data_IF_920201963871
#
_entry.id   IF_920201963871
#
_cell.length_a   1.000
_cell.length_b   1.000
_cell.length_c   1.000
_cell.angle_alpha   90.00
_cell.angle_beta   90.00
_cell.angle_gamma   90.00
#
_symmetry.space_group_name_H-M   'P 1'
#
loop_
_entity.id
_entity.type
_entity.pdbx_description
1 polymer ?
#
# COMPACT_ATOMS: atom_id res chain seq x y z
N UNK A 1 7.61 -10.28 0.71
CA UNK A 1 6.90 -8.68 0.55
C UNK A 1 7.09 -8.95 -0.95
N UNK A 2 5.76 -8.37 -1.45
CA UNK A 2 5.86 -7.98 -2.67
C UNK A 2 5.44 -6.30 -2.77
N UNK A 3 5.88 -5.42 -3.80
CA UNK A 3 6.30 -3.87 -4.06
C UNK A 3 5.50 -3.82 -5.49
N UNK A 4 4.37 -3.26 -5.32
CA UNK A 4 4.18 -2.70 -7.26
C UNK A 4 4.00 -0.68 -6.98
N UNK A 5 4.12 -0.68 -8.02
CA UNK A 5 4.25 1.08 -8.11
C UNK A 5 2.53 1.26 -8.56
N UNK A 6 2.17 1.78 -8.29
CA UNK A 6 0.66 2.79 -7.87
C UNK A 6 0.61 4.50 -8.01
N UNK A 7 -0.26 5.01 -8.40
CA UNK A 7 -0.57 6.29 -8.31
C UNK A 7 -1.43 6.43 -6.81
N UNK A 8 -0.35 7.16 -6.11
CA UNK A 8 -1.70 7.97 -4.56
C UNK A 8 -1.53 9.42 -5.17
N UNK A 9 -3.06 9.72 -4.93
CA UNK A 9 -3.35 10.99 -5.17
C UNK A 9 -4.23 11.83 -3.91
N UNK A 10 -3.71 12.41 -3.84
CA UNK A 10 -3.68 13.79 -2.43
C UNK A 10 -5.18 14.24 -2.63
N UNK A 11 -5.98 14.22 -1.66
CA UNK A 11 -7.87 14.44 -2.63
C UNK A 11 -7.94 16.19 -2.16
N UNK A 12 -7.10 16.75 -1.37
CA UNK A 12 -7.59 18.49 -0.94
C UNK A 12 -6.68 19.06 -1.68
N UNK A 13 -5.59 18.56 -1.85
CA UNK A 13 -4.32 19.09 -3.00
C UNK A 13 -4.36 19.03 -4.18
N UNK A 14 -5.10 17.58 -4.91
CA UNK A 14 -4.87 17.02 -6.10
C UNK A 14 -3.84 16.64 -6.46
N UNK A 15 -2.49 16.55 -5.53
CA UNK A 15 -1.52 16.14 -6.02
C UNK A 15 -1.50 14.65 -6.10
N UNK A 16 -0.38 14.11 -7.10
CA UNK A 16 -0.45 12.69 -7.10
C UNK A 16 0.97 12.64 -7.44
N UNK A 17 1.13 11.40 -6.76
CA UNK A 17 2.60 10.68 -6.53
C UNK A 17 2.35 9.44 -7.57
N UNK A 18 2.92 9.25 -8.57
CA UNK A 18 3.14 8.19 -9.59
C UNK A 18 4.05 6.79 -9.02
N UNK A 19 4.76 7.35 -8.45
CA UNK A 19 5.87 6.27 -8.00
C UNK A 19 5.45 5.83 -6.65
N UNK A 20 4.13 5.77 -6.01
CA UNK A 20 3.92 5.49 -4.55
C UNK A 20 3.79 3.65 -4.80
N UNK A 21 4.37 3.20 -3.53
CA UNK A 21 4.85 1.94 -3.41
C UNK A 21 3.09 0.88 -2.52
N UNK A 22 2.36 0.52 -3.17
CA UNK A 22 2.08 -0.35 -2.63
C UNK A 22 2.15 -2.11 -2.26
N UNK A 23 1.94 -3.14 -1.49
CA UNK A 23 2.48 -4.23 -1.11
C UNK A 23 2.11 -5.17 0.27
N UNK A 24 2.17 -6.07 0.13
CA UNK A 24 2.03 -7.02 1.40
C UNK A 24 3.09 -6.96 1.46
N UNK A 25 3.57 -6.78 3.27
CA UNK A 25 4.59 -7.76 4.53
C UNK A 25 4.04 -8.86 4.69
N UNK A 26 4.75 -10.11 4.50
CA UNK A 26 4.73 -10.84 5.24
C UNK A 26 4.85 -11.34 6.62
N UNK A 27 5.83 -10.55 7.00
CA UNK A 27 6.41 -10.41 8.68
C UNK A 27 5.73 -10.16 9.49
N UNK A 28 4.82 -8.75 9.27
CA UNK A 28 3.79 -8.14 10.06
C UNK A 28 2.70 -8.46 9.32
N UNK A 29 2.06 -9.27 8.12
CA UNK A 29 0.76 -9.99 8.10
C UNK A 29 0.36 -8.47 7.59
N UNK A 30 0.50 -7.68 6.80
CA UNK A 30 -0.11 -5.97 6.68
C UNK A 30 0.41 -5.72 5.40
N UNK A 31 -0.87 -5.46 5.05
CA UNK A 31 -0.51 -4.22 3.82
C UNK A 31 0.11 -3.01 3.90
N UNK A 32 0.51 -2.54 3.06
CA UNK A 32 1.18 -1.24 3.31
C UNK A 32 1.02 -0.26 2.24
N UNK A 33 1.39 0.92 2.05
CA UNK A 33 1.09 1.49 1.44
C UNK A 33 2.69 2.93 1.53
N UNK A 34 3.41 3.45 0.81
CA UNK A 34 4.42 3.93 0.48
C UNK A 34 3.89 5.35 -0.25
N UNK A 35 4.26 6.56 -0.29
CA UNK A 35 4.09 7.38 -1.23
C UNK A 35 5.01 8.44 -0.70
N UNK A 36 5.65 9.00 -1.59
CA UNK A 36 6.45 9.90 -1.24
C UNK A 36 6.83 11.36 -2.43
N UNK A 37 5.99 12.12 -2.52
CA UNK A 37 6.73 13.50 -2.84
C UNK A 37 6.53 14.02 -2.04
N UNK A 38 8.01 15.10 -1.96
CA UNK A 38 8.87 16.26 -2.92
C UNK A 38 9.66 16.61 -2.01
N UNK A 39 10.74 16.73 -2.77
CA UNK A 39 12.24 17.57 -2.31
C UNK A 39 12.00 18.70 -2.00
N UNK A 40 10.97 19.65 -2.32
CA UNK A 40 10.31 21.17 -2.24
C UNK A 40 9.12 21.36 -1.65
N UNK A 41 8.26 20.60 -1.07
CA UNK A 41 7.01 20.85 -0.15
C UNK A 41 6.13 21.22 -1.17
N UNK A 42 5.11 20.67 -0.74
CA UNK A 42 4.30 20.50 0.44
C UNK A 42 3.05 19.54 0.79
N UNK A 43 3.14 18.15 0.15
CA UNK A 43 2.63 17.29 0.64
C UNK A 43 3.13 15.61 0.31
N UNK A 44 3.60 14.80 1.09
CA UNK A 44 3.32 13.70 0.83
C UNK A 44 5.00 12.77 1.63
N UNK A 45 4.83 12.18 2.75
CA UNK A 45 5.56 11.19 3.28
C UNK A 45 4.39 10.58 3.83
N UNK A 46 3.62 9.73 3.04
CA UNK A 46 2.72 8.73 3.59
C UNK A 46 3.15 7.83 3.63
N UNK A 47 3.23 6.71 5.05
CA UNK A 47 3.51 5.67 4.98
C UNK A 47 2.39 4.91 6.07
N UNK A 48 1.78 3.52 5.43
CA UNK A 48 0.81 2.63 6.28
C UNK A 48 1.34 1.43 6.38
N UNK A 49 0.95 0.42 7.24
CA UNK A 49 1.50 -0.71 7.46
C UNK A 49 2.96 -0.84 8.39
N UNK A 50 3.01 -0.28 8.81
CA UNK A 50 4.33 -0.04 9.63
C UNK A 50 4.15 -1.26 10.98
N UNK A 51 3.06 -1.64 11.05
CA UNK A 51 2.86 -2.16 12.81
C UNK A 51 2.41 -4.04 11.92
N UNK A 52 2.47 -4.75 13.00
CA UNK A 52 1.69 -5.79 13.01
C UNK A 52 0.60 -6.10 12.42
N UNK A 53 0.03 -7.18 11.67
CA UNK A 53 -1.77 -7.05 11.02
C UNK A 53 -2.30 -5.62 11.30
N UNK A 54 -1.85 -4.59 11.08
CA UNK A 54 -2.22 -3.33 10.80
C UNK A 54 -3.67 -2.96 10.07
N UNK A 55 -3.42 -3.48 8.69
CA UNK A 55 -4.50 -3.67 7.74
C UNK A 55 -3.96 -5.03 7.44
N UNK A 56 -5.12 -5.99 7.61
CA UNK A 56 -5.12 -7.24 7.12
C UNK A 56 -5.73 -7.11 5.46
N UNK A 57 -6.59 -6.35 4.78
CA UNK A 57 -6.94 -6.02 3.85
C UNK A 57 -6.66 -4.63 3.14
N UNK A 58 -7.26 -4.90 1.88
CA UNK A 58 -6.92 -3.52 0.75
C UNK A 58 -8.01 -2.48 1.25
N UNK A 59 -8.94 -2.96 1.49
CA UNK A 59 -10.50 -1.74 2.02
C UNK A 59 -10.26 -1.24 3.37
N UNK A 60 -9.70 -1.60 3.72
CA UNK A 60 -8.99 -1.14 5.50
C UNK A 60 -7.82 -0.42 5.41
N UNK A 61 -6.78 -0.51 4.56
CA UNK A 61 -5.75 0.28 3.91
C UNK A 61 -5.86 1.17 3.05
N UNK A 62 -7.15 1.16 2.60
CA UNK A 62 -8.05 2.19 1.43
C UNK A 62 -8.44 3.22 2.30
N UNK A 63 -9.36 2.93 3.45
CA UNK A 63 -9.93 3.81 4.78
C UNK A 63 -9.29 4.29 5.41
N UNK A 64 -7.56 3.94 5.76
CA UNK A 64 -6.81 4.73 6.48
C UNK A 64 -6.17 6.03 5.76
N UNK A 65 -5.74 5.49 4.29
CA UNK A 65 -5.39 6.25 3.63
C UNK A 65 -6.66 7.36 2.97
N UNK A 66 -7.86 7.42 2.93
CA UNK A 66 -8.86 8.16 2.56
C UNK A 66 -8.75 9.09 4.23
N UNK A 67 -9.14 8.43 5.08
CA UNK A 67 -8.89 9.17 6.62
C UNK A 67 -7.65 10.24 6.71
N UNK A 68 -6.55 10.02 5.78
CA UNK A 68 -5.23 10.86 5.77
C UNK A 68 -5.63 11.75 4.63
N UNK A 69 -6.15 11.53 3.92
CA UNK A 69 -6.70 12.93 2.78
C UNK A 69 -6.13 12.00 1.51
N UNK A 70 -5.65 10.71 1.28
CA UNK A 70 -5.11 10.71 -0.19
C UNK A 70 -6.24 8.92 -0.33
N UNK A 71 -6.06 8.93 -1.46
CA UNK A 71 -6.90 7.85 -2.59
C UNK A 71 -5.91 7.54 -3.56
N UNK A 72 -6.04 6.18 -3.07
CA UNK A 72 -5.21 5.17 -4.47
C UNK A 72 -5.70 4.63 -5.63
N UNK A 73 -6.52 4.52 -5.36
CA UNK A 73 -7.74 4.14 -6.75
C UNK A 73 -8.23 5.30 -7.68
N UNK A 74 -8.39 4.78 -9.17
CA UNK A 74 -7.97 3.47 -9.47
C UNK A 74 -6.35 2.63 -9.23
N UNK A 75 -6.62 1.76 -9.11
CA UNK A 75 -5.26 0.44 -9.49
C UNK A 75 -5.39 -0.05 -10.48
N UNK A 76 -4.78 -0.53 -11.66
CA UNK A 76 -4.83 -1.33 -12.72
C UNK A 76 -5.47 -2.98 -12.12
N UNK A 77 -6.08 -3.24 -12.65
CA UNK A 77 -6.57 -4.86 -12.66
C UNK A 77 -5.47 -5.48 -12.62
N UNK A 78 -4.79 -5.53 -13.68
CA UNK A 78 -2.88 -6.54 -13.56
C UNK A 78 -2.04 -6.13 -12.24
N UNK A 79 -2.09 -4.95 -12.10
CA UNK A 79 -1.51 -4.78 -10.72
C UNK A 79 -2.11 -5.34 -9.28
N UNK A 80 -3.09 -4.96 -9.07
CA UNK A 80 -4.11 -5.73 -8.09
C UNK A 80 -4.47 -7.03 -8.39
N UNK A 81 -4.22 -8.05 -8.80
CA UNK A 81 -4.53 -9.41 -9.04
C UNK A 81 -3.35 -9.83 -9.15
N UNK A 82 -1.54 -9.45 -9.36
CA UNK A 82 -0.94 -9.93 -8.78
C UNK A 82 -0.74 -9.00 -7.03
N UNK A 83 -0.97 -8.54 -7.04
CA UNK A 83 -1.15 -8.12 -5.25
C UNK A 83 -2.10 -8.99 -4.71
N UNK A 84 -2.61 -9.62 -4.74
CA UNK A 84 -3.75 -10.53 -4.38
C UNK A 84 -3.17 -11.50 -4.84
N UNK A 85 -2.84 -12.12 -5.19
CA UNK A 85 -1.69 -13.84 -5.80
C UNK A 85 -0.66 -13.01 -4.51
N UNK A 86 0.21 -12.55 -4.95
CA UNK A 86 1.00 -12.62 -3.99
C UNK A 86 1.06 -12.58 -2.62
N UNK A 87 -0.14 -11.67 -2.10
CA UNK A 87 -0.90 -12.00 -0.48
C UNK A 87 -1.13 -13.66 -0.08
N UNK A 88 -2.15 -13.76 -1.02
CA UNK A 88 -2.72 -15.35 -0.99
C UNK A 88 -1.67 -16.40 -1.01
N UNK A 89 0.16 -16.07 -1.73
CA UNK A 89 1.18 -17.12 -1.62
C UNK A 89 1.66 -17.00 -0.40
N UNK A 90 1.98 -15.48 0.01
CA UNK A 90 2.74 -15.32 0.79
C UNK A 90 2.35 -15.35 2.07
N UNK A 91 0.94 -15.34 2.39
CA UNK A 91 -0.13 -15.78 3.45
C UNK A 91 -0.37 -17.72 3.71
N UNK A 92 -0.11 -18.09 2.71
CA UNK A 92 -0.17 -19.54 2.86
C UNK A 92 0.89 -19.89 3.15
N UNK A 93 2.11 -19.81 2.44
CA UNK A 93 3.11 -19.77 3.31
C UNK A 93 3.36 -19.88 4.45
N UNK A 94 3.63 -21.33 5.02
CA UNK A 94 4.20 -21.55 6.80
C UNK A 94 5.02 -20.94 6.56
N UNK A 95 5.45 -21.03 8.17
CA UNK A 95 6.93 -20.58 8.37
C UNK A 95 7.51 -22.23 7.97
N UNK A 96 9.18 -21.65 7.48
CA UNK A 96 10.25 -22.99 7.37
C UNK A 96 9.73 -23.94 8.75
N UNK A 97 9.30 -25.13 8.39
CA UNK A 97 9.36 -25.47 10.29
C UNK A 97 10.99 -25.54 10.40
N UNK A 98 10.90 -24.71 11.83
CA UNK A 98 12.21 -24.92 12.58
C UNK A 98 12.64 -25.85 13.07
#
# INVERSE_FOLDING_TARGET
>A
MSRYTITVTNISSRHSDPDAVIGYDRPLQTFFLQAFPDEFGDDLALWLGTEFRAFETLCALRAAALSKGYDFMPISSGTLWQLLDDFTREALRSPPDG
#
